data_IF_629617534328
#
_entry.id   IF_629617534328
#
_cell.length_a   1.000
_cell.length_b   1.000
_cell.length_c   1.000
_cell.angle_alpha   90.00
_cell.angle_beta   90.00
_cell.angle_gamma   90.00
#
_symmetry.space_group_name_H-M   'P 1'
#
loop_
_entity.id
_entity.type
_entity.pdbx_description
1 polymer ?
#
# COMPACT_ATOMS: atom_id res chain seq x y z
N UNK A 1 14.22 -5.80 4.98
CA UNK A 1 12.77 -5.28 4.39
C UNK A 1 11.76 -6.77 4.15
N UNK A 2 10.40 -6.47 4.21
CA UNK A 2 10.10 -7.91 3.36
C UNK A 2 9.78 -7.77 2.04
N UNK A 3 9.91 -8.77 1.40
CA UNK A 3 10.27 -8.65 -0.33
C UNK A 3 8.88 -7.77 -0.72
N UNK A 4 7.96 -8.20 -0.12
CA UNK A 4 6.89 -7.19 -0.82
C UNK A 4 7.14 -5.77 -0.90
N UNK A 5 7.70 -5.03 0.39
CA UNK A 5 8.05 -3.85 0.80
C UNK A 5 9.33 -3.56 -0.22
N UNK A 6 10.15 -4.29 -0.42
CA UNK A 6 11.12 -4.05 -1.60
C UNK A 6 10.83 -3.67 -3.13
N UNK A 7 9.50 -4.83 -3.57
CA UNK A 7 9.12 -4.69 -4.41
C UNK A 7 8.85 -3.59 -4.88
N UNK A 8 7.81 -2.95 -3.76
CA UNK A 8 6.92 -1.83 -4.01
C UNK A 8 8.49 -0.73 -3.79
N UNK A 9 9.19 -0.36 -3.61
CA UNK A 9 10.09 0.45 -3.37
C UNK A 9 11.29 0.71 -4.53
N UNK A 10 11.33 -0.65 -5.05
CA UNK A 10 11.77 -0.56 -6.51
C UNK A 10 10.68 -0.35 -7.88
N UNK A 11 9.56 -0.88 -7.45
CA UNK A 11 8.66 -0.12 -8.59
C UNK A 11 8.39 1.41 -8.30
N UNK A 12 8.39 1.95 -7.35
CA UNK A 12 8.18 3.44 -6.97
C UNK A 12 9.22 3.88 -7.83
N UNK A 13 10.65 4.19 -7.77
CA UNK A 13 11.81 4.31 -7.86
C UNK A 13 11.76 4.35 -9.85
N UNK A 14 12.02 3.22 -9.66
CA UNK A 14 11.23 2.62 -10.82
C UNK A 14 10.68 3.28 -12.17
N UNK A 15 9.44 3.79 -11.58
CA UNK A 15 8.54 4.13 -12.31
C UNK A 15 8.32 5.66 -12.61
N UNK A 16 8.29 6.30 -11.24
CA UNK A 16 8.30 7.43 -10.49
C UNK A 16 9.20 8.62 -10.45
N UNK A 17 10.36 7.86 -9.80
CA UNK A 17 11.74 8.89 -9.54
C UNK A 17 13.00 8.52 -10.67
N UNK A 18 13.17 7.72 -10.90
CA UNK A 18 14.36 7.41 -11.92
C UNK A 18 14.40 8.26 -12.82
N UNK A 19 13.43 8.56 -13.58
CA UNK A 19 13.64 9.87 -14.79
C UNK A 19 13.81 11.17 -14.41
N UNK A 20 13.45 11.28 -13.57
CA UNK A 20 13.03 13.07 -12.58
C UNK A 20 14.25 13.52 -12.88
N UNK A 21 14.73 14.82 -13.41
CA UNK A 21 15.83 15.43 -13.68
C UNK A 21 16.96 15.43 -12.50
N UNK A 22 16.29 15.57 -11.27
CA UNK A 22 16.82 15.44 -9.59
C UNK A 22 17.45 14.27 -9.87
N UNK A 23 16.65 13.06 -9.90
CA UNK A 23 17.54 11.87 -9.83
C UNK A 23 18.86 11.77 -10.18
N UNK A 24 19.07 12.36 -11.54
CA UNK A 24 20.53 12.26 -12.14
C UNK A 24 21.27 13.01 -11.65
N UNK A 25 20.67 14.47 -11.05
CA UNK A 25 21.82 15.57 -10.39
C UNK A 25 23.02 14.92 -9.35
N UNK A 26 24.46 15.43 -9.20
CA UNK A 26 24.88 15.67 -8.21
C UNK A 26 24.36 16.04 -6.55
N UNK A 27 24.35 15.41 -5.56
CA UNK A 27 23.61 15.47 -4.55
C UNK A 27 23.77 16.97 -3.78
N UNK A 28 24.83 17.69 -4.03
CA UNK A 28 24.67 18.93 -3.42
C UNK A 28 23.85 19.87 -4.03
N UNK A 29 23.72 19.45 -5.80
CA UNK A 29 22.94 20.64 -6.58
C UNK A 29 21.33 20.32 -6.39
N UNK A 30 21.16 19.17 -5.69
CA UNK A 30 19.21 18.73 -5.39
C UNK A 30 18.99 19.87 -4.27
N UNK A 31 18.29 20.61 -5.15
CA UNK A 31 17.62 21.80 -3.99
C UNK A 31 16.21 22.02 -4.20
N UNK A 32 15.65 22.71 -2.93
CA UNK A 32 14.29 22.01 -2.39
C UNK A 32 13.31 22.52 -3.07
N UNK A 33 13.36 23.25 -4.35
CA UNK A 33 12.77 23.75 -5.45
C UNK A 33 12.29 22.25 -6.19
N UNK A 34 13.38 21.78 -6.88
CA UNK A 34 13.19 20.19 -7.44
C UNK A 34 12.49 19.37 -6.96
N UNK A 35 12.66 18.88 -5.77
CA UNK A 35 11.79 18.24 -4.83
C UNK A 35 10.48 19.04 -4.98
N UNK A 36 10.20 19.96 -4.47
CA UNK A 36 8.49 20.11 -4.29
C UNK A 36 8.01 20.61 -5.86
N UNK A 37 9.01 20.76 -7.27
CA UNK A 37 8.56 20.78 -8.77
C UNK A 37 7.90 19.60 -9.05
N UNK A 38 9.17 18.20 -8.72
CA UNK A 38 8.33 17.08 -8.68
C UNK A 38 6.88 16.59 -7.91
N UNK A 39 7.00 17.15 -6.66
CA UNK A 39 6.05 16.55 -6.29
C UNK A 39 4.83 17.14 -6.47
N UNK A 40 4.79 18.53 -6.73
CA UNK A 40 4.05 19.07 -7.04
C UNK A 40 3.31 18.76 -8.60
N UNK A 41 4.48 18.33 -9.60
CA UNK A 41 4.21 17.67 -11.31
C UNK A 41 3.02 16.16 -10.58
N UNK A 42 3.38 15.33 -9.38
CA UNK A 42 2.81 14.03 -9.20
C UNK A 42 1.09 14.53 -8.71
N UNK A 43 0.81 15.23 -8.26
CA UNK A 43 0.10 16.13 -7.66
C UNK A 43 -1.19 16.71 -8.60
N UNK A 44 -0.54 17.17 -9.72
CA UNK A 44 -1.14 18.15 -10.70
C UNK A 44 -1.30 16.84 -11.88
N UNK A 45 -1.12 15.60 -11.83
CA UNK A 45 -0.89 14.49 -12.57
C UNK A 45 -2.43 13.28 -12.20
N UNK A 46 -2.96 14.00 -11.29
CA UNK A 46 -4.25 13.19 -10.46
C UNK A 46 -3.50 12.13 -9.24
N UNK A 47 -2.48 12.05 -8.99
CA UNK A 47 -1.84 11.46 -7.73
C UNK A 47 -2.76 12.06 -5.98
N UNK A 48 -2.53 11.11 -5.57
CA UNK A 48 -3.35 11.22 -4.45
C UNK A 48 -2.37 11.67 -3.67
N UNK A 49 -2.41 12.53 -2.11
CA UNK A 49 -1.61 12.77 -1.39
C UNK A 49 -0.85 11.74 -0.73
N UNK A 50 -1.78 10.72 -0.40
CA UNK A 50 -1.12 9.12 0.14
C UNK A 50 -0.33 8.40 -0.64
N UNK A 51 -0.30 8.79 -1.46
CA UNK A 51 0.19 7.76 -2.57
C UNK A 51 1.83 8.27 -2.89
N UNK A 52 1.74 9.97 -2.21
CA UNK A 52 3.00 10.61 -2.89
C UNK A 52 3.56 10.77 -1.28
N UNK A 53 2.97 10.58 -0.52
CA UNK A 53 3.29 9.88 1.03
C UNK A 53 4.55 8.34 0.68
N UNK A 54 3.87 7.32 -0.01
CA UNK A 54 4.74 6.70 -0.69
C UNK A 54 5.91 6.61 -1.03
N UNK A 55 5.82 7.72 -2.24
CA UNK A 55 6.88 8.07 -2.97
C UNK A 55 8.03 8.40 -2.14
N UNK A 56 7.57 9.77 -1.22
CA UNK A 56 8.17 10.37 0.14
C UNK A 56 9.31 9.33 1.02
N UNK A 57 8.64 8.12 1.16
CA UNK A 57 9.09 7.24 1.97
C UNK A 57 10.48 6.50 1.09
N UNK A 58 10.73 6.87 0.67
CA UNK A 58 11.95 6.51 -0.34
C UNK A 58 12.56 7.64 -0.60
N UNK A 59 12.34 9.14 -1.15
CA UNK A 59 12.89 10.58 -1.53
C UNK A 59 13.32 10.97 -0.24
N UNK A 60 12.61 11.21 0.88
CA UNK A 60 13.27 11.28 1.96
C UNK A 60 14.60 11.26 3.09
N UNK A 61 14.48 9.27 2.75
CA UNK A 61 15.40 8.78 3.76
C UNK A 61 16.47 8.95 2.87
N UNK A 62 16.26 9.11 1.72
CA UNK A 62 17.65 8.79 1.11
C UNK A 62 18.46 9.74 1.07
N UNK A 63 17.80 11.21 0.91
CA UNK A 63 18.19 12.11 1.34
C UNK A 63 18.75 12.63 3.01
N UNK A 64 17.93 12.40 3.19
CA UNK A 64 18.22 12.03 5.35
C UNK A 64 19.61 11.28 4.99
N UNK A 65 19.88 10.30 4.56
CA UNK A 65 21.37 9.63 4.41
C UNK A 65 22.54 10.21 4.27
N UNK A 66 22.32 10.90 3.03
CA UNK A 66 23.21 12.28 2.62
C UNK A 66 23.64 13.35 3.71
N UNK A 67 23.13 13.29 4.24
CA UNK A 67 23.03 14.44 5.30
C UNK A 67 23.83 14.22 6.91
N UNK A 68 23.28 12.48 7.11
CA UNK A 68 23.89 11.75 7.97
C UNK A 68 25.42 11.25 7.29
N UNK A 69 25.62 11.11 6.33
CA UNK A 69 27.14 11.02 5.58
C UNK A 69 27.94 12.23 5.51
N UNK A 70 27.39 13.10 5.67
CA UNK A 70 27.43 14.47 5.19
C UNK A 70 28.37 15.08 3.64
N UNK A 71 27.10 14.37 2.69
CA UNK A 71 27.25 15.19 1.23
C UNK A 71 26.29 15.94 1.34
N UNK A 72 25.77 16.58 2.15
CA UNK A 72 24.79 17.81 2.00
C UNK A 72 24.36 18.09 3.22
N UNK A 73 24.59 19.19 3.43
CA UNK A 73 24.39 20.29 4.72
C UNK A 73 22.63 20.03 5.29
N UNK A 74 21.80 19.91 4.34
CA UNK A 74 20.61 20.09 4.62
C UNK A 74 19.93 19.13 3.67
N UNK A 75 18.41 18.16 4.28
CA UNK A 75 17.93 17.54 3.39
C UNK A 75 16.61 18.69 2.70
N UNK A 76 16.99 18.40 1.16
CA UNK A 76 16.10 19.26 0.52
C UNK A 76 14.49 18.90 0.00
N UNK A 77 14.44 18.09 0.79
CA UNK A 77 12.71 17.40 1.33
C UNK A 77 12.35 17.41 2.36
N UNK A 78 12.90 18.47 2.99
CA UNK A 78 12.73 18.08 4.50
C UNK A 78 11.23 19.15 4.43
N UNK A 79 10.53 18.44 5.26
CA UNK A 79 8.33 19.59 5.25
C UNK A 79 7.83 19.37 4.15
N UNK A 80 8.38 19.39 3.06
CA UNK A 80 7.47 19.64 1.64
C UNK A 80 6.20 18.98 1.58
N UNK A 81 6.15 17.37 1.85
CA UNK A 81 5.54 16.27 1.93
C UNK A 81 4.37 16.99 2.69
N UNK A 82 4.83 17.20 4.54
CA UNK A 82 3.62 18.27 5.24
C UNK A 82 3.53 18.80 4.53
N UNK A 83 3.63 19.86 3.97
CA UNK A 83 3.02 20.80 3.49
C UNK A 83 1.87 20.77 2.68
N UNK A 84 2.17 20.23 1.57
CA UNK A 84 1.36 19.96 0.42
C UNK A 84 0.51 19.69 0.91
N UNK A 85 0.34 18.20 2.21
CA UNK A 85 -0.74 18.11 3.44
C UNK A 85 -1.52 18.58 3.03
N UNK A 86 -1.16 19.69 3.87
CA UNK A 86 -1.85 20.98 4.77
C UNK A 86 -2.54 22.20 3.83
N UNK A 87 -1.84 22.99 3.43
CA UNK A 87 -2.38 23.49 2.43
C UNK A 87 -3.32 23.25 1.28
N UNK A 88 -4.00 22.36 0.99
CA UNK A 88 -5.20 21.92 0.30
C UNK A 88 -4.44 22.02 -1.05
N UNK A 89 -3.34 21.73 -1.65
CA UNK A 89 -2.59 21.46 -2.48
C UNK A 89 -3.78 20.07 -2.97
N UNK A 90 -3.35 19.15 -2.11
CA UNK A 90 -4.14 17.89 -2.76
C UNK A 90 -5.51 17.71 -2.47
N UNK A 91 -6.39 16.98 -3.44
CA UNK A 91 -7.64 15.96 -3.64
C UNK A 91 -7.71 15.71 -2.28
N UNK A 92 -8.70 16.21 -1.43
CA UNK A 92 -8.99 15.79 0.05
C UNK A 92 -9.45 13.79 -0.35
N UNK A 93 -9.06 13.13 0.68
CA UNK A 93 -9.31 11.60 0.35
C UNK A 93 -10.51 11.68 0.42
N UNK A 94 -11.40 10.89 0.12
CA UNK A 94 -12.82 10.55 -0.15
C UNK A 94 -12.52 8.98 1.00
N UNK A 95 -13.49 9.60 2.49
CA UNK A 95 -13.85 9.39 3.47
C UNK A 95 -14.33 7.97 3.28
N UNK A 96 -13.68 6.86 3.41
CA UNK A 96 -14.32 5.29 3.09
C UNK A 96 -15.02 4.79 4.65
N UNK A 97 -16.22 4.40 3.99
CA UNK A 97 -16.95 4.27 4.73
C UNK A 97 -17.74 2.92 4.85
N UNK A 98 -17.62 2.40 6.43
CA UNK A 98 -18.48 0.88 6.12
C UNK A 98 -19.63 0.48 6.00
N UNK A 99 -19.78 -0.49 5.34
CA UNK A 99 -21.39 -0.80 4.77
C UNK A 99 -22.24 -1.17 6.53
N UNK A 100 -23.58 -0.52 6.19
CA UNK A 100 -24.12 -0.56 7.33
C UNK A 100 -24.87 -2.33 7.13
N UNK A 101 -25.42 -2.58 8.41
CA UNK A 101 -26.18 -3.70 7.99
C UNK A 101 -27.03 -4.58 7.13
N UNK A 102 -27.75 -3.53 6.66
CA UNK A 102 -28.73 -3.44 5.44
C UNK A 102 -28.04 -3.60 4.41
N UNK A 103 -26.81 -2.91 4.11
CA UNK A 103 -26.30 -2.91 2.76
C UNK A 103 -25.33 -4.15 2.63
N UNK A 104 -24.66 -4.63 3.66
CA UNK A 104 -24.17 -5.63 3.67
C UNK A 104 -25.26 -7.22 2.81
N UNK A 105 -26.74 -6.97 3.92
CA UNK A 105 -27.32 -8.26 3.19
C UNK A 105 -27.55 -8.11 1.91
N UNK A 106 -28.01 -7.21 1.29
CA UNK A 106 -28.30 -6.97 -0.03
C UNK A 106 -27.20 -6.71 -0.94
N UNK A 107 -26.13 -6.63 -0.49
CA UNK A 107 -24.82 -6.71 -1.13
C UNK A 107 -24.88 -8.47 -0.84
N UNK A 108 -24.78 -9.17 -0.47
CA UNK A 108 -24.58 -10.53 -0.32
C UNK A 108 -25.80 -10.80 -1.09
N UNK A 109 -27.43 -10.59 -0.65
CA UNK A 109 -28.15 -10.75 -1.78
C UNK A 109 -28.18 -10.88 -3.18
N UNK A 110 -27.45 -9.91 -3.29
CA UNK A 110 -26.92 -9.33 -5.12
C UNK A 110 -26.28 -9.98 -5.73
N UNK A 111 -25.24 -10.61 -4.61
CA UNK A 111 -23.92 -11.76 -5.12
C UNK A 111 -24.56 -13.28 -5.44
N UNK A 112 -25.45 -13.91 -4.35
CA UNK A 112 -26.14 -14.82 -4.65
C UNK A 112 -27.30 -14.94 -5.90
N UNK A 113 -27.66 -14.36 -6.10
CA UNK A 113 -28.64 -13.68 -7.43
C UNK A 113 -28.52 -13.91 -9.04
N UNK A 114 -26.94 -12.77 -8.81
CA UNK A 114 -25.61 -12.77 -9.94
C UNK A 114 -25.40 -14.24 -10.92
N UNK A 115 -25.63 -14.44 -12.00
CA UNK A 115 -25.09 -15.32 -13.14
C UNK A 115 -23.59 -15.30 -13.02
N UNK A 116 -23.00 -14.05 -13.22
CA UNK A 116 -21.67 -14.22 -13.51
C UNK A 116 -21.02 -13.80 -11.85
N UNK A 117 -21.95 -13.22 -10.66
CA UNK A 117 -20.98 -13.05 -9.52
C UNK A 117 -21.23 -14.00 -8.31
N UNK A 118 -21.99 -15.32 -8.74
CA UNK A 118 -22.74 -15.84 -7.52
C UNK A 118 -21.09 -17.08 -6.85
N UNK A 119 -20.12 -17.32 -7.97
CA UNK A 119 -19.10 -17.94 -7.13
C UNK A 119 -18.21 -17.14 -6.42
N UNK A 120 -18.36 -15.74 -6.45
CA UNK A 120 -17.84 -15.09 -5.04
C UNK A 120 -18.57 -15.11 -3.64
N UNK A 121 -20.01 -15.52 -3.74
CA UNK A 121 -20.42 -15.70 -2.50
C UNK A 121 -19.79 -16.41 -1.59
N UNK A 122 -19.40 -17.09 -1.44
CA UNK A 122 -18.59 -18.06 -0.07
C UNK A 122 -17.12 -17.12 0.33
N UNK A 123 -16.50 -16.57 -0.30
CA UNK A 123 -15.28 -15.73 0.20
C UNK A 123 -15.98 -14.06 0.14
N UNK A 124 -16.78 -13.57 -0.16
CA UNK A 124 -17.73 -12.75 0.49
C UNK A 124 -18.21 -12.30 1.48
N UNK A 125 -18.88 -13.71 1.76
CA UNK A 125 -19.19 -14.37 3.21
C UNK A 125 -18.52 -14.46 3.96
N UNK A 126 -17.66 -14.68 3.49
CA UNK A 126 -16.31 -15.03 4.95
C UNK A 126 -15.96 -13.74 5.44
N UNK A 127 -15.34 -13.22 4.20
CA UNK A 127 -14.67 -11.59 4.53
C UNK A 127 -15.68 -10.85 5.23
N UNK A 128 -16.74 -10.65 4.71
CA UNK A 128 -17.82 -9.60 5.70
C UNK A 128 -18.14 -10.16 7.17
N UNK A 129 -18.49 -11.49 7.30
CA UNK A 129 -17.95 -12.26 8.36
C UNK A 129 -17.44 -12.41 9.98
N UNK A 130 -15.97 -12.52 8.81
CA UNK A 130 -14.68 -12.07 10.08
C UNK A 130 -13.84 -10.66 10.42
N UNK A 131 -14.08 -10.13 9.11
CA UNK A 131 -13.17 -9.14 8.69
C UNK A 131 -11.96 -9.00 8.32
N UNK A 132 -11.42 -10.63 7.79
CA UNK A 132 -10.39 -11.29 7.23
C UNK A 132 -9.88 -10.10 6.39
N UNK A 133 -8.36 -9.53 6.16
CA UNK A 133 -7.90 -9.14 5.02
C UNK A 133 -8.07 -10.56 3.52
N UNK A 134 -8.09 -9.83 2.51
CA UNK A 134 -8.26 -10.57 1.14
C UNK A 134 -7.08 -11.59 1.51
N UNK A 135 -6.30 -11.09 1.24
CA UNK A 135 -4.99 -12.25 1.64
C UNK A 135 -4.79 -13.58 2.73
N UNK A 136 -5.64 -12.83 3.72
CA UNK A 136 -5.79 -13.40 5.05
C UNK A 136 -6.53 -14.98 4.69
N UNK A 137 -7.62 -14.34 3.94
CA UNK A 137 -8.54 -14.95 3.39
C UNK A 137 -8.41 -15.96 2.62
N UNK A 138 -7.70 -15.26 1.54
CA UNK A 138 -7.58 -16.17 0.24
C UNK A 138 -6.34 -17.59 0.52
N UNK A 139 -5.35 -17.44 1.96
CA UNK A 139 -4.16 -18.08 2.62
C UNK A 139 -5.09 -19.32 3.30
N UNK A 140 -6.46 -19.22 3.49
CA UNK A 140 -6.64 -19.99 4.65
C UNK A 140 -6.99 -21.59 3.72
N UNK A 141 -6.16 -22.84 4.86
CA UNK A 141 -6.33 -24.02 4.33
C UNK A 141 -6.88 -24.73 5.02
N UNK A 142 -7.01 -25.98 5.18
CA UNK A 142 -7.97 -27.29 6.35
C UNK A 142 -7.49 -26.98 7.18
N UNK A 143 -6.76 -26.98 7.11
CA UNK A 143 -5.69 -27.30 8.87
C UNK A 143 -6.05 -26.25 9.69
N UNK A 144 -6.60 -25.07 9.08
CA UNK A 144 -6.55 -23.28 10.06
C UNK A 144 -8.19 -23.56 10.35
N UNK A 145 -8.89 -24.24 9.65
CA UNK A 145 -10.32 -23.94 10.18
C UNK A 145 -10.48 -25.60 11.14
N UNK A 146 -10.93 -24.96 12.33
CA UNK A 146 -11.74 -26.16 13.75
C UNK A 146 -13.28 -26.06 13.53
N UNK A 147 -13.93 -27.13 13.29
CA UNK A 147 -15.50 -27.04 13.08
C UNK A 147 -16.11 -27.50 14.27
N UNK A 148 -15.18 -28.21 15.53
CA UNK A 148 -15.39 -28.75 16.34
C UNK A 148 -15.63 -27.37 17.45
N UNK A 149 -14.73 -26.25 17.31
CA UNK A 149 -14.70 -24.79 17.78
C UNK A 149 -15.29 -23.66 17.06
N UNK A 150 -15.57 -24.14 16.05
CA UNK A 150 -15.98 -23.01 15.23
C UNK A 150 -15.42 -22.04 14.71
N UNK A 151 -13.69 -22.15 15.21
CA UNK A 151 -12.75 -21.23 14.82
C UNK A 151 -11.98 -21.24 13.69
N UNK A 152 -11.31 -20.23 13.09
CA UNK A 152 -10.38 -20.22 11.88
C UNK A 152 -9.06 -19.61 12.76
N UNK A 153 -7.82 -20.08 12.60
CA UNK A 153 -6.91 -19.41 12.94
C UNK A 153 -6.58 -18.93 11.50
N UNK A 154 -5.91 -17.65 11.76
CA UNK A 154 -5.31 -16.63 10.98
C UNK A 154 -4.04 -16.52 11.26
N UNK A 155 -2.86 -16.98 10.57
CA UNK A 155 -1.62 -17.43 10.93
C UNK A 155 -0.79 -17.11 9.28
N UNK A 156 -0.87 -16.81 8.44
CA UNK A 156 -0.28 -16.62 7.18
C UNK A 156 -1.52 -15.72 6.27
N UNK A 157 -0.33 -15.44 5.47
CA UNK A 157 -1.45 -14.68 4.21
C UNK A 157 -0.60 -14.98 2.92
N UNK A 158 -1.63 -15.52 1.76
CA UNK A 158 -1.61 -15.83 0.46
C UNK A 158 -1.29 -14.62 -0.50
N UNK A 159 -0.46 -14.42 -0.99
CA UNK A 159 -0.48 -12.57 -1.89
C UNK A 159 0.43 -13.27 -3.46
N UNK A 160 0.23 -12.88 -4.14
CA UNK A 160 0.34 -12.87 -5.37
C UNK A 160 1.07 -11.97 -6.30
N UNK A 161 2.72 -12.12 -6.23
CA UNK A 161 3.68 -10.84 -6.61
C UNK A 161 4.50 -11.16 -7.28
N UNK A 162 5.39 -10.34 -7.90
CA UNK A 162 6.79 -10.88 -8.71
C UNK A 162 7.83 -10.13 -7.53
N UNK A 163 8.29 -11.73 -7.30
CA UNK A 163 9.76 -11.53 -6.86
C UNK A 163 10.90 -11.79 -7.65
N UNK A 164 11.70 -11.49 -7.43
CA UNK A 164 13.05 -11.72 -8.31
C UNK A 164 12.63 -11.95 -9.85
N UNK A 165 11.69 -10.92 -10.80
CA UNK A 165 11.24 -11.01 -11.65
C UNK A 165 10.37 -12.05 -12.47
N UNK A 166 9.95 -12.98 -11.63
CA UNK A 166 8.68 -14.34 -11.36
C UNK A 166 7.85 -13.82 -10.64
N UNK A 167 6.40 -13.81 -11.30
CA UNK A 167 5.02 -13.86 -10.99
C UNK A 167 4.86 -15.36 -10.33
N UNK A 168 4.24 -15.02 -9.15
CA UNK A 168 4.04 -16.11 -8.42
C UNK A 168 3.05 -16.07 -6.81
N UNK A 169 2.46 -16.99 -6.42
CA UNK A 169 1.77 -16.85 -5.07
C UNK A 169 3.05 -17.68 -4.29
N UNK A 170 2.64 -16.42 -3.08
CA UNK A 170 3.80 -16.43 -1.92
C UNK A 170 2.97 -16.65 -0.91
N UNK A 171 3.68 -17.15 0.74
CA UNK A 171 3.07 -17.59 1.49
C UNK A 171 3.60 -16.25 2.37
N UNK A 172 3.46 -15.74 3.37
CA UNK A 172 4.06 -14.68 4.01
C UNK A 172 3.59 -14.57 5.35
N UNK A 173 3.89 -13.83 6.30
CA UNK A 173 3.18 -13.71 7.58
C UNK A 173 2.73 -12.73 7.58
N UNK A 174 1.49 -12.59 8.57
CA UNK A 174 1.14 -11.50 8.55
C UNK A 174 1.99 -10.04 8.91
N UNK A 175 0.88 -9.05 8.69
CA UNK A 175 1.75 -7.60 9.06
C UNK A 175 2.75 -7.29 10.29
N UNK A 176 1.75 -7.78 11.24
CA UNK A 176 2.31 -7.31 12.28
C UNK A 176 1.82 -8.48 13.64
N UNK A 177 2.10 -8.91 14.62
CA UNK A 177 2.40 -9.96 15.23
C UNK A 177 0.68 -10.28 16.32
N UNK A 178 0.02 -8.97 16.28
CA UNK A 178 -1.62 -8.81 16.40
C UNK A 178 -2.84 -9.65 15.12
N UNK A 179 -1.79 -10.08 13.98
CA UNK A 179 -2.65 -10.26 12.91
C UNK A 179 -2.48 -11.82 12.76
N UNK A 180 -1.59 -12.46 13.61
CA UNK A 180 -2.45 -13.61 14.12
C UNK A 180 -3.18 -13.94 14.97
N UNK A 181 -4.16 -14.46 14.91
CA UNK A 181 -5.47 -14.96 15.59
C UNK A 181 -6.24 -16.21 15.18
#
# INVERSE_FOLDING_TARGET
LKPSTRANYLYLWDFYVKEEPFANMPLPQIHRSDILAFYTKLLKHGFAINSLESINTIVHPTLEMAVDDDYIRKNPSKGIYRKLKTDGSAPKPKRRIALTKTQQQNFLRFIAKSPTYSHWLPIMTVLLGTGMRVAECTGITKSDINLSENTISVNHNLIYRVIDGKAGFHITTPKTASGTR
#
